data_IF_829498314501
#
_entry.id   IF_829498314501
#
_cell.length_a   1.000
_cell.length_b   1.000
_cell.length_c   1.000
_cell.angle_alpha   90.00
_cell.angle_beta   90.00
_cell.angle_gamma   90.00
#
_symmetry.space_group_name_H-M   'P 1'
#
loop_
_entity.id
_entity.type
_entity.pdbx_description
1 polymer ?
#
# COMPACT_ATOMS: atom_id res chain seq x y z
N UNK A 1 -23.33 -2.85 -2.83
CA UNK A 1 -22.69 -1.44 -2.14
C UNK A 1 -21.53 -1.49 -1.63
N UNK A 2 -20.76 -2.67 -1.81
CA UNK A 2 -19.11 -2.89 -1.25
C UNK A 2 -18.07 -2.03 -2.30
N UNK A 3 -18.23 -1.48 -3.51
CA UNK A 3 -17.09 -1.17 -4.31
C UNK A 3 -16.33 0.14 -4.37
N UNK A 4 -16.68 0.64 -3.08
CA UNK A 4 -16.64 2.44 -2.92
C UNK A 4 -15.58 2.66 -2.09
N UNK A 5 -15.45 1.78 -1.02
CA UNK A 5 -15.04 1.60 0.15
C UNK A 5 -13.17 1.43 -0.07
N UNK A 6 -12.67 0.58 -1.13
CA UNK A 6 -10.89 0.56 -1.38
C UNK A 6 -10.55 1.81 -2.40
N UNK A 7 -11.68 2.60 -2.99
CA UNK A 7 -11.11 3.98 -3.48
C UNK A 7 -9.95 4.69 -2.81
N UNK A 8 -10.67 5.37 -1.51
CA UNK A 8 -10.35 5.93 -0.56
C UNK A 8 -9.74 5.73 0.05
N UNK A 9 -9.52 4.63 0.87
CA UNK A 9 -8.54 3.96 1.52
C UNK A 9 -7.24 3.85 0.48
N UNK A 10 -6.98 3.43 -0.23
CA UNK A 10 -5.66 3.62 -1.56
C UNK A 10 -4.78 5.14 -1.90
N UNK A 11 -6.00 5.52 -2.04
CA UNK A 11 -5.59 7.27 -1.69
C UNK A 11 -5.04 7.79 -0.97
N UNK A 12 -5.73 7.87 0.08
CA UNK A 12 -4.53 7.80 1.90
C UNK A 12 -3.17 7.20 1.59
N UNK A 13 -3.05 6.16 1.38
CA UNK A 13 -2.23 5.23 1.11
C UNK A 13 -0.97 5.64 0.30
N UNK A 14 -1.60 6.46 -1.34
CA UNK A 14 -0.65 7.02 -1.92
C UNK A 14 -0.25 7.98 -1.71
N UNK A 15 -1.32 9.03 -1.08
CA UNK A 15 -0.36 10.17 -0.77
C UNK A 15 0.38 10.37 0.46
N UNK A 16 0.41 9.50 1.42
CA UNK A 16 1.51 9.26 2.39
C UNK A 16 2.83 8.86 2.05
N UNK A 17 2.36 7.73 1.37
CA UNK A 17 3.74 7.17 0.45
C UNK A 17 4.34 7.84 -0.76
N UNK A 18 3.57 8.47 -0.80
CA UNK A 18 4.68 9.70 -2.23
C UNK A 18 5.38 10.74 -1.22
N UNK A 19 4.50 11.19 -0.73
CA UNK A 19 5.65 12.27 0.47
C UNK A 19 6.74 11.63 0.77
N UNK A 20 6.97 10.41 1.77
CA UNK A 20 8.16 9.58 2.17
C UNK A 20 9.29 9.18 1.11
N UNK A 21 8.67 8.76 -0.48
CA UNK A 21 9.45 8.59 -1.26
C UNK A 21 10.40 9.79 -1.83
N UNK A 22 9.68 11.20 -1.73
CA UNK A 22 10.68 12.53 -2.50
C UNK A 22 11.36 12.71 -1.40
N UNK A 23 11.70 11.91 -0.09
CA UNK A 23 12.18 12.96 0.78
C UNK A 23 13.79 12.37 0.48
N UNK A 24 14.86 13.22 0.06
CA UNK A 24 15.63 12.30 -0.37
C UNK A 24 16.25 11.29 0.55
N UNK A 25 17.71 10.96 0.05
CA UNK A 25 18.85 9.36 0.97
C UNK A 25 18.42 9.91 1.90
N UNK A 26 18.27 8.88 2.94
CA UNK A 26 17.76 8.88 4.38
C UNK A 26 18.93 8.67 5.36
N UNK A 27 20.00 9.32 5.49
CA UNK A 27 21.37 9.16 6.20
C UNK A 27 20.92 8.23 7.54
N UNK A 28 21.94 7.34 7.74
CA UNK A 28 21.90 6.62 8.87
C UNK A 28 21.48 7.33 10.09
N UNK A 29 20.07 7.66 10.89
CA UNK A 29 19.95 8.19 11.87
C UNK A 29 21.18 7.64 13.20
N UNK A 30 22.53 7.91 13.55
CA UNK A 30 23.17 7.80 14.66
C UNK A 30 22.07 7.54 15.91
N UNK A 31 21.80 6.42 16.42
CA UNK A 31 21.27 6.26 17.72
C UNK A 31 21.87 7.14 19.32
N UNK A 32 21.91 8.45 19.00
CA UNK A 32 22.23 9.16 20.22
C UNK A 32 21.15 10.71 20.41
N UNK A 33 20.50 10.61 19.63
CA UNK A 33 19.48 11.93 20.07
C UNK A 33 18.28 11.36 20.44
N UNK A 34 18.04 11.91 22.15
CA UNK A 34 16.53 11.50 22.53
C UNK A 34 15.32 12.14 21.62
N UNK A 35 14.97 11.17 21.19
CA UNK A 35 13.46 11.15 20.79
C UNK A 35 12.56 11.27 21.42
N UNK A 36 12.22 12.84 21.86
CA UNK A 36 11.08 13.03 22.29
C UNK A 36 10.27 12.63 21.65
N UNK A 37 9.49 11.55 21.73
CA UNK A 37 8.10 11.04 21.50
C UNK A 37 6.96 12.09 22.16
N UNK A 38 7.19 13.04 20.96
CA UNK A 38 5.95 14.48 21.38
C UNK A 38 4.89 13.93 20.98
N UNK A 39 3.70 14.01 21.70
CA UNK A 39 2.77 15.03 21.66
C UNK A 39 1.53 14.50 20.13
N UNK A 40 0.20 13.81 20.99
CA UNK A 40 -0.66 13.48 19.81
C UNK A 40 -0.78 14.66 18.42
N UNK A 41 -0.18 14.24 17.13
CA UNK A 41 0.17 15.10 16.05
C UNK A 41 -0.90 15.04 15.69
N UNK A 42 -2.15 16.20 15.13
CA UNK A 42 -3.13 16.60 14.37
C UNK A 42 -2.26 16.22 13.01
N UNK A 43 -2.96 15.60 12.05
CA UNK A 43 -2.26 15.31 10.52
C UNK A 43 -2.67 16.35 10.11
N UNK A 44 -1.65 16.77 8.90
CA UNK A 44 -2.67 18.13 7.84
C UNK A 44 -3.24 18.11 7.11
N UNK A 45 -4.79 17.60 6.54
CA UNK A 45 -5.21 16.80 6.25
C UNK A 45 -5.07 18.55 4.19
N UNK A 46 -4.91 17.91 3.17
CA UNK A 46 -4.66 18.01 1.79
C UNK A 46 -5.94 18.28 1.70
N UNK A 47 -6.27 19.44 0.55
CA UNK A 47 -7.86 20.11 -0.04
C UNK A 47 -8.16 18.66 -1.41
N UNK A 48 -7.07 18.55 -1.87
CA UNK A 48 -7.04 17.31 -2.48
C UNK A 48 -6.06 16.37 -3.07
N UNK A 49 -6.24 15.05 -3.41
CA UNK A 49 -5.38 14.27 -3.59
C UNK A 49 -5.31 13.99 -5.23
N UNK A 50 -4.16 13.65 -5.39
CA UNK A 50 -4.08 12.86 -6.72
C UNK A 50 -3.91 11.09 -7.06
N UNK A 51 -4.82 10.67 -7.74
CA UNK A 51 -5.07 9.17 -8.14
C UNK A 51 -5.11 8.71 -9.11
N UNK A 52 -4.09 8.12 -9.95
CA UNK A 52 -4.37 7.43 -11.70
C UNK A 52 -4.61 8.23 -12.35
N UNK A 53 -3.77 9.93 -12.26
CA UNK A 53 -4.60 10.92 -12.75
C UNK A 53 -5.70 11.46 -12.79
N UNK A 54 -6.06 10.94 -11.24
CA UNK A 54 -7.45 11.92 -10.97
C UNK A 54 -7.26 12.39 -10.25
N UNK A 55 -7.85 14.43 -9.87
CA UNK A 55 -7.92 14.43 -8.75
C UNK A 55 -8.95 13.86 -7.68
N UNK A 56 -8.99 14.11 -6.79
CA UNK A 56 -9.83 13.77 -5.81
C UNK A 56 -10.12 14.86 -4.91
N UNK A 57 -11.41 15.63 -4.58
CA UNK A 57 -11.40 16.78 -3.83
C UNK A 57 -11.78 16.10 -2.66
N UNK A 58 -11.11 16.80 -1.68
CA UNK A 58 -11.45 16.48 -0.12
C UNK A 58 -11.83 17.16 0.84
N UNK A 59 -12.80 18.54 0.09
CA UNK A 59 -12.84 20.16 0.54
C UNK A 59 -14.67 19.06 0.97
N UNK A 60 -15.25 18.33 0.71
CA UNK A 60 -16.27 17.58 0.63
C UNK A 60 -16.43 16.91 2.35
N UNK A 61 -17.25 17.36 3.27
CA UNK A 61 -17.17 16.73 4.96
C UNK A 61 -17.11 15.25 5.13
N UNK A 62 -17.78 14.13 3.98
CA UNK A 62 -17.83 12.95 4.19
C UNK A 62 -16.39 12.57 3.44
N UNK A 63 -15.68 12.99 2.51
CA UNK A 63 -14.09 12.53 1.99
C UNK A 63 -13.40 13.43 3.02
N UNK A 64 -13.11 14.37 3.41
CA UNK A 64 -12.29 15.35 4.27
C UNK A 64 -12.55 13.89 6.34
N UNK A 65 -13.57 13.75 6.44
CA UNK A 65 -13.49 12.94 7.76
C UNK A 65 -13.21 11.65 7.30
N UNK A 66 -13.60 10.67 6.38
CA UNK A 66 -12.82 9.16 5.87
C UNK A 66 -11.62 9.48 5.87
N UNK A 67 -10.90 10.82 5.25
CA UNK A 67 -9.43 10.32 4.79
C UNK A 67 -8.70 11.05 6.12
N UNK A 68 -9.46 11.32 7.24
CA UNK A 68 -8.90 11.92 8.28
C UNK A 68 -9.03 10.67 9.15
N UNK A 69 -9.93 10.39 9.20
CA UNK A 69 -9.98 8.90 10.54
C UNK A 69 -8.55 7.70 9.29
N UNK A 70 -8.77 7.66 8.18
CA UNK A 70 -7.46 6.82 7.62
C UNK A 70 -6.28 7.40 7.79
N UNK A 71 -6.00 8.66 7.99
CA UNK A 71 -4.52 8.97 8.09
C UNK A 71 -4.66 8.77 9.31
N UNK A 72 -5.03 9.38 10.55
CA UNK A 72 -5.12 9.27 11.75
C UNK A 72 -4.44 7.71 12.13
N UNK A 73 -5.56 6.88 11.45
CA UNK A 73 -4.98 5.31 12.16
C UNK A 73 -3.45 5.09 11.34
N UNK A 74 -3.33 5.15 10.19
CA UNK A 74 -1.84 5.04 9.90
C UNK A 74 -0.65 5.73 10.37
N UNK A 75 -1.21 6.78 10.66
CA UNK A 75 0.31 7.57 11.42
C UNK A 75 0.13 6.97 12.76
N UNK A 76 -0.49 6.60 13.59
CA UNK A 76 -0.67 5.98 15.08
C UNK A 76 -0.10 4.62 14.73
N UNK A 77 -0.52 4.10 13.90
CA UNK A 77 0.22 2.47 13.60
C UNK A 77 1.38 2.32 13.27
N UNK A 78 2.57 3.36 14.01
CA UNK A 78 3.89 3.38 13.88
C UNK A 78 4.46 2.39 12.94
N UNK A 79 4.53 1.02 13.98
CA UNK A 79 5.14 -0.18 13.45
C UNK A 79 4.86 -0.66 11.96
N UNK A 80 3.27 -1.03 11.66
CA UNK A 80 2.89 -1.42 10.26
C UNK A 80 3.39 0.26 9.47
N UNK A 81 3.16 1.59 9.42
CA UNK A 81 3.52 2.19 8.79
C UNK A 81 5.17 2.28 8.05
N UNK A 82 5.81 1.93 9.45
CA UNK A 82 7.63 1.91 9.11
C UNK A 82 7.75 0.70 8.21
N UNK A 83 7.22 -0.65 8.57
CA UNK A 83 7.10 -1.70 8.03
C UNK A 83 7.05 -1.55 6.50
N UNK A 84 5.75 -1.31 6.46
CA UNK A 84 5.50 -0.26 4.83
C UNK A 84 6.29 -0.04 4.27
N UNK A 85 6.55 1.17 4.38
CA UNK A 85 7.60 2.09 3.93
C UNK A 85 9.01 1.28 3.54
N UNK A 86 9.52 0.75 4.52
CA UNK A 86 11.15 -0.17 4.43
C UNK A 86 10.89 -1.36 2.91
N UNK A 87 9.72 -2.02 3.04
CA UNK A 87 9.29 -2.61 2.27
C UNK A 87 8.54 -2.53 0.81
N UNK A 88 8.13 -0.99 0.80
CA UNK A 88 8.16 -0.37 -0.71
C UNK A 88 9.31 -0.05 -1.02
N UNK A 89 10.21 0.45 -0.33
CA UNK A 89 11.80 0.84 -1.24
C UNK A 89 12.21 -0.48 -1.45
N UNK A 90 11.83 -1.77 -1.03
CA UNK A 90 12.53 -2.99 -1.70
C UNK A 90 11.79 -3.35 -2.54
N UNK A 91 10.25 -3.21 -2.38
CA UNK A 91 9.71 -4.50 -3.94
C UNK A 91 8.71 -3.23 -5.14
N UNK A 92 8.81 -1.93 -4.57
CA UNK A 92 8.39 -0.95 -5.40
C UNK A 92 8.89 -1.04 -7.16
N UNK A 93 10.13 -0.99 -6.72
CA UNK A 93 11.13 -0.70 -7.67
C UNK A 93 11.17 -1.50 -9.13
N UNK A 94 10.97 -2.91 -8.76
CA UNK A 94 10.56 -4.29 -9.64
C UNK A 94 9.35 -4.23 -9.86
N UNK A 95 8.08 -3.97 -8.96
CA UNK A 95 6.58 -3.88 -9.29
C UNK A 95 6.34 -3.18 -10.42
N UNK A 96 7.07 -1.72 -9.55
CA UNK A 96 6.72 -0.43 -10.88
C UNK A 96 6.79 -0.91 -12.25
N UNK A 97 7.46 -1.61 -12.78
CA UNK A 97 8.45 -2.12 -14.01
C UNK A 97 7.32 -3.21 -14.84
N UNK A 98 6.61 -4.00 -13.85
CA UNK A 98 5.49 -4.79 -14.00
C UNK A 98 4.59 -3.97 -14.10
N UNK A 99 3.99 -3.00 -13.66
CA UNK A 99 2.64 -2.31 -13.73
C UNK A 99 2.91 -1.59 -15.34
N UNK A 100 3.76 -1.28 -15.27
CA UNK A 100 4.57 -0.37 -16.38
C UNK A 100 4.63 -0.99 -17.93
N UNK A 101 4.85 -1.90 -17.83
CA UNK A 101 4.97 -2.72 -18.60
C UNK A 101 3.29 -3.09 -19.20
N UNK A 102 2.74 -3.45 -18.59
CA UNK A 102 1.48 -3.70 -18.71
C UNK A 102 -0.14 -2.51 -18.82
N UNK A 103 0.82 -1.39 -18.85
CA UNK A 103 -0.06 0.18 -19.01
C UNK A 103 -0.88 0.35 -17.83
N UNK A 104 -0.29 -0.41 -16.14
CA UNK A 104 -1.41 0.10 -15.49
C UNK A 104 -0.65 1.12 -14.73
N UNK A 105 -1.20 2.08 -14.40
CA UNK A 105 -0.94 3.23 -13.04
C UNK A 105 0.10 2.90 -11.99
N UNK A 106 1.05 3.41 -11.30
CA UNK A 106 2.40 2.96 -10.35
C UNK A 106 0.76 3.31 -9.35
N UNK A 107 0.46 4.35 -9.22
CA UNK A 107 -0.29 3.97 -7.85
C UNK A 107 -1.11 2.88 -7.29
N UNK A 108 -1.67 2.28 -8.35
CA UNK A 108 -1.82 0.55 -8.34
C UNK A 108 -1.11 0.20 -7.16
N UNK A 109 0.44 0.18 -7.09
CA UNK A 109 0.98 -0.32 -6.08
C UNK A 109 0.55 -0.41 -4.98
N UNK A 110 -0.24 1.23 -4.12
CA UNK A 110 -0.63 1.11 -3.12
C UNK A 110 -1.66 0.19 -2.91
N UNK A 111 -2.29 -0.56 -3.89
CA UNK A 111 -3.31 -1.53 -3.51
C UNK A 111 -2.74 -2.89 -2.78
N UNK A 112 -1.50 -3.03 -2.95
CA UNK A 112 -0.80 -3.69 -2.40
C UNK A 112 -0.64 -3.74 -1.30
N UNK A 113 -0.01 -2.13 -0.16
CA UNK A 113 -0.10 -1.96 0.69
C UNK A 113 -1.12 -2.19 1.70
N UNK A 114 -2.49 -1.84 1.61
CA UNK A 114 -3.84 -1.97 1.74
C UNK A 114 -3.88 -3.44 2.21
N UNK A 115 -3.94 -4.40 1.42
CA UNK A 115 -3.76 -6.13 1.03
C UNK A 115 -2.88 -6.65 2.20
N UNK A 116 -1.57 -6.06 2.26
CA UNK A 116 -0.98 -6.97 3.44
C UNK A 116 0.18 -6.09 3.78
N UNK A 117 0.13 -5.14 3.93
CA UNK A 117 1.64 -4.03 4.11
C UNK A 117 2.75 -4.47 3.34
N UNK A 118 2.71 -4.85 2.50
CA UNK A 118 3.56 -5.12 1.25
C UNK A 118 4.14 -6.36 2.18
N UNK A 119 3.29 -7.34 2.47
CA UNK A 119 3.83 -8.51 3.64
C UNK A 119 4.25 -10.16 2.46
N UNK A 120 5.02 -10.47 1.74
CA UNK A 120 5.09 -11.17 0.75
C UNK A 120 4.84 -12.45 1.51
N UNK A 121 4.44 -12.74 2.87
CA UNK A 121 4.13 -14.29 3.59
C UNK A 121 2.71 -13.77 4.15
N UNK A 122 1.95 -12.53 3.81
CA UNK A 122 1.12 -12.85 4.77
C UNK A 122 0.10 -14.00 4.02
N UNK A 123 -1.33 -14.04 5.16
CA UNK A 123 -2.10 -15.29 4.46
C UNK A 123 -3.78 -15.01 5.88
N UNK A 124 -4.55 -14.94 5.10
CA UNK A 124 -5.85 -14.27 5.84
C UNK A 124 -6.54 -15.99 6.12
N UNK A 125 -7.42 -15.66 7.24
CA UNK A 125 -8.33 -16.61 7.63
C UNK A 125 -9.60 -17.08 6.12
N UNK A 126 -9.36 -15.89 5.15
CA UNK A 126 -10.01 -16.82 3.82
C UNK A 126 -9.48 -16.63 2.88
N UNK A 127 -8.39 -17.67 3.56
CA UNK A 127 -7.23 -18.44 2.24
C UNK A 127 -6.25 -17.52 1.62
N UNK A 128 -6.49 -16.02 1.46
CA UNK A 128 -6.14 -15.26 0.67
C UNK A 128 -4.05 -15.33 1.27
N UNK A 129 -3.66 -14.95 0.22
CA UNK A 129 -1.97 -15.56 0.29
C UNK A 129 -1.07 -14.24 -0.40
N UNK A 130 0.48 -13.93 0.01
CA UNK A 130 0.95 -13.28 -0.93
C UNK A 130 0.72 -11.59 -0.45
N UNK A 131 1.60 -10.90 -0.99
CA UNK A 131 1.65 -9.61 -1.37
C UNK A 131 0.22 -8.56 -1.58
N UNK A 132 -0.39 -9.46 -2.42
CA UNK A 132 -1.54 -9.18 -3.88
C UNK A 132 -2.79 -10.21 -3.30
N UNK A 133 -3.15 -10.67 -1.84
CA UNK A 133 -3.39 -11.20 -1.31
C UNK A 133 -4.78 -12.34 -1.94
N UNK A 134 -4.06 -12.69 -2.93
CA UNK A 134 -5.23 -13.82 -4.08
C UNK A 134 -5.80 -14.76 -3.11
N UNK A 135 -6.85 -14.89 -3.73
CA UNK A 135 -7.44 -16.19 -2.68
C UNK A 135 -7.75 -17.82 -4.05
N UNK A 136 -7.40 -18.65 -3.43
CA UNK A 136 -7.06 -19.76 -4.91
C UNK A 136 -7.76 -19.81 -5.89
N UNK A 137 -8.98 -19.55 -6.10
CA UNK A 137 -9.76 -19.63 -7.14
C UNK A 137 -9.10 -18.39 -8.29
N UNK A 138 -9.15 -17.44 -7.93
CA UNK A 138 -8.94 -16.24 -8.49
C UNK A 138 -7.85 -16.53 -8.87
N UNK A 139 -6.55 -16.84 -7.94
CA UNK A 139 -4.94 -16.91 -8.26
C UNK A 139 -4.42 -17.85 -9.47
N UNK A 140 -5.99 -19.15 -9.33
CA UNK A 140 -5.63 -19.86 -10.73
C UNK A 140 -6.50 -19.60 -11.63
N UNK A 141 -7.19 -18.84 -11.70
CA UNK A 141 -7.86 -17.90 -12.88
C UNK A 141 -6.91 -16.67 -13.45
N UNK A 142 -6.00 -16.40 -13.00
CA UNK A 142 -5.05 -15.47 -13.32
C UNK A 142 -3.58 -16.06 -13.61
N UNK A 143 -3.99 -17.48 -13.77
CA UNK A 143 -2.29 -18.19 -14.10
C UNK A 143 -1.34 -18.50 -13.20
N UNK A 144 -1.69 -18.18 -11.90
CA UNK A 144 -1.09 -18.44 -10.65
C UNK A 144 -0.92 -20.24 -10.38
N UNK A 145 0.36 -20.73 -10.05
CA UNK A 145 0.51 -22.54 -9.57
C UNK A 145 -0.10 -22.38 -8.31
N UNK A 146 -0.71 -23.50 -7.95
CA UNK A 146 -0.92 -23.67 -6.33
C UNK A 146 -1.17 -25.34 -6.38
N UNK A 147 -0.38 -25.82 -5.80
CA UNK A 147 -0.11 -27.37 -5.57
C UNK A 147 0.48 -27.28 -4.34
N UNK A 148 0.66 -28.84 -3.83
CA UNK A 148 1.25 -29.21 -2.74
C UNK A 148 2.87 -28.49 -2.44
N UNK A 149 3.41 -28.59 -3.60
CA UNK A 149 4.75 -27.99 -3.77
C UNK A 149 4.96 -26.83 -3.53
N UNK A 150 4.09 -26.21 -4.59
CA UNK A 150 4.05 -25.05 -4.89
C UNK A 150 3.09 -23.82 -5.04
N UNK A 151 3.22 -22.65 -4.05
CA UNK A 151 1.99 -21.34 -4.73
C UNK A 151 3.28 -20.43 -4.29
N UNK A 152 2.46 -19.78 -6.14
CA UNK A 152 2.89 -18.69 -6.42
C UNK A 152 2.49 -17.53 -6.20
N UNK A 153 1.47 -17.67 -5.29
CA UNK A 153 1.16 -16.11 -4.75
C UNK A 153 2.02 -15.20 -3.61
N UNK A 154 2.88 -16.13 -3.04
CA UNK A 154 4.17 -15.84 -2.35
C UNK A 154 5.00 -15.30 -3.14
N UNK A 155 4.78 -15.61 -4.70
CA UNK A 155 6.26 -15.28 -5.59
C UNK A 155 5.64 -13.69 -5.93
N UNK A 156 6.49 -12.71 -5.63
CA UNK A 156 6.08 -11.01 -5.57
C UNK A 156 6.01 -11.04 -7.03
N UNK A 157 6.88 -11.29 -7.99
CA UNK A 157 7.15 -11.23 -9.30
C UNK A 157 5.65 -11.54 -10.14
N UNK A 158 5.48 -12.98 -10.11
CA UNK A 158 4.35 -13.65 -10.62
C UNK A 158 3.05 -13.12 -10.18
N UNK A 159 3.19 -13.42 -8.78
CA UNK A 159 1.35 -12.56 -8.11
C UNK A 159 1.19 -10.85 -8.20
N UNK A 160 2.26 -10.52 -9.00
CA UNK A 160 2.02 -8.71 -9.47
C UNK A 160 1.81 -9.03 -10.94
N UNK A 161 2.72 -10.13 -12.26
CA UNK A 161 2.10 -9.48 -13.07
C UNK A 161 0.69 -10.27 -13.06
N UNK A 162 0.14 -11.46 -12.32
CA UNK A 162 -1.30 -11.75 -12.36
C UNK A 162 -2.07 -10.28 -11.90
N UNK A 163 -2.03 -9.57 -10.95
CA UNK A 163 -2.60 -8.68 -10.96
C UNK A 163 -2.40 -7.41 -11.55
N UNK A 164 -2.03 -7.57 -12.88
CA UNK A 164 -2.29 -6.28 -13.70
C UNK A 164 -3.10 -7.39 -15.13
#
# INVERSE_FOLDING_TARGET
MKRNIYKYDIAVMAALLSVSINAGAVQPVRATENIEYSSVVNPIIPKSVDFAGKKIDLDRIDMYERFDRELTSMIYTHGNTLLTIKRANRYFPMMAKILKANGIPSDMLYLACIESYLNPRAYSPAKAAGMWQFIPSAAKEYGLEINDEVDQRYDVRKATAAAC
#
